data_IF_204157288344
#
_entry.id   IF_204157288344
#
_cell.length_a   1.000
_cell.length_b   1.000
_cell.length_c   1.000
_cell.angle_alpha   90.00
_cell.angle_beta   90.00
_cell.angle_gamma   90.00
#
_symmetry.space_group_name_H-M   'P 1'
#
loop_
_entity.id
_entity.type
_entity.pdbx_description
1 polymer ?
#
# COMPACT_ATOMS: atom_id res chain seq x y z
N UNK A 1 5.34 13.29 3.05
CA UNK A 1 6.84 13.04 3.26
C UNK A 1 6.82 11.37 3.06
N UNK A 2 5.89 10.79 4.13
CA UNK A 2 5.63 9.41 4.59
C UNK A 2 5.09 8.28 3.14
N UNK A 3 4.49 9.05 2.06
CA UNK A 3 3.94 8.55 1.06
C UNK A 3 4.91 7.95 0.21
N UNK A 4 6.29 8.90 -0.17
CA UNK A 4 7.48 8.30 -0.62
C UNK A 4 7.84 7.38 0.36
N UNK A 5 8.45 7.46 1.14
CA UNK A 5 8.95 6.31 2.64
C UNK A 5 8.18 5.27 1.68
N UNK A 6 6.42 4.91 2.17
CA UNK A 6 5.84 4.15 1.54
C UNK A 6 6.16 3.24 0.06
N UNK A 7 6.57 4.06 -0.86
CA UNK A 7 6.92 3.85 -1.78
C UNK A 7 8.70 2.74 -1.81
N UNK A 8 9.15 3.50 -1.19
CA UNK A 8 10.47 2.95 -0.86
C UNK A 8 10.80 1.76 -0.42
N UNK A 9 9.78 1.93 0.75
CA UNK A 9 9.99 0.24 1.48
C UNK A 9 8.86 -0.64 0.73
N UNK A 10 8.11 -0.57 0.15
CA UNK A 10 7.41 -1.67 -0.48
C UNK A 10 8.24 -1.94 -1.91
N UNK A 11 8.97 -0.73 -2.21
CA UNK A 11 9.98 -1.58 -3.44
C UNK A 11 11.00 -2.54 -2.68
N UNK A 12 11.77 -2.02 -1.22
CA UNK A 12 12.39 -2.78 -1.22
C UNK A 12 11.58 -3.91 -0.29
N UNK A 13 10.58 -4.34 0.25
CA UNK A 13 10.16 -5.50 0.77
C UNK A 13 9.94 -6.25 -0.35
N UNK A 14 9.39 -6.18 -1.02
CA UNK A 14 9.12 -6.46 -2.82
C UNK A 14 10.49 -6.83 -3.30
N UNK A 15 11.15 -6.47 -3.83
CA UNK A 15 12.50 -7.00 -4.49
C UNK A 15 13.29 -8.12 -3.31
N UNK A 16 13.31 -7.92 -1.56
CA UNK A 16 13.58 -8.69 -0.66
C UNK A 16 13.05 -10.06 -0.84
N UNK A 17 11.73 -9.65 -0.80
CA UNK A 17 10.89 -11.12 -0.45
C UNK A 17 11.13 -12.09 -2.43
N UNK A 18 11.13 -11.34 -3.03
CA UNK A 18 11.64 -12.23 -4.83
C UNK A 18 12.82 -13.04 -4.73
N UNK A 19 14.21 -12.25 -3.79
CA UNK A 19 15.58 -12.74 -4.24
C UNK A 19 15.66 -14.07 -3.20
N UNK A 20 14.66 -13.64 -2.42
CA UNK A 20 15.04 -14.58 -0.78
C UNK A 20 13.80 -15.85 -1.91
N UNK A 21 12.53 -16.21 -2.54
CA UNK A 21 11.76 -16.95 -3.07
C UNK A 21 11.85 -17.81 -4.78
N UNK A 22 12.25 -16.90 -4.98
CA UNK A 22 12.97 -16.94 -6.80
C UNK A 22 13.79 -18.52 -7.01
N UNK A 23 14.90 -18.22 -6.22
CA UNK A 23 15.75 -19.59 -6.18
C UNK A 23 14.99 -20.85 -5.65
N UNK A 24 14.18 -20.43 -5.11
CA UNK A 24 13.45 -21.86 -4.71
C UNK A 24 12.35 -22.35 -6.00
N UNK A 25 11.59 -21.02 -6.22
CA UNK A 25 11.07 -21.58 -7.53
C UNK A 25 11.27 -22.28 -8.74
N UNK A 26 12.58 -21.71 -8.93
CA UNK A 26 13.30 -22.07 -10.49
C UNK A 26 14.10 -23.51 -10.19
N UNK A 27 14.52 -23.68 -8.82
CA UNK A 27 14.74 -24.94 -8.86
C UNK A 27 14.06 -26.47 -9.09
N UNK A 28 12.85 -25.66 -8.78
CA UNK A 28 11.54 -26.89 -8.87
C UNK A 28 11.01 -26.36 -10.28
N UNK A 29 11.01 -25.67 -10.73
CA UNK A 29 10.93 -25.42 -12.21
C UNK A 29 9.16 -24.99 -12.54
N UNK A 30 8.81 -24.43 -10.90
CA UNK A 30 7.43 -24.04 -10.53
C UNK A 30 6.66 -23.03 -11.61
N UNK A 31 5.28 -23.15 -11.10
CA UNK A 31 5.06 -21.89 -12.05
C UNK A 31 5.01 -20.63 -11.28
N UNK A 32 5.30 -19.36 -12.26
CA UNK A 32 5.50 -17.90 -11.43
C UNK A 32 4.53 -18.15 -9.74
N UNK A 33 3.20 -18.53 -10.69
CA UNK A 33 2.28 -18.06 -9.39
C UNK A 33 3.14 -18.17 -7.99
N UNK A 34 4.16 -19.84 -7.51
CA UNK A 34 4.22 -20.02 -6.76
C UNK A 34 5.51 -19.10 -6.26
N UNK A 35 5.66 -18.14 -6.34
CA UNK A 35 6.62 -17.35 -6.50
C UNK A 35 5.81 -15.66 -5.93
N UNK A 36 4.55 -15.23 -6.12
CA UNK A 36 3.67 -14.18 -6.37
C UNK A 36 2.62 -14.43 -4.91
N UNK A 37 1.99 -15.43 -4.98
CA UNK A 37 1.37 -15.98 -3.25
C UNK A 37 1.91 -15.80 -2.63
N UNK A 38 3.09 -16.34 -2.20
CA UNK A 38 3.84 -16.07 -0.85
C UNK A 38 4.64 -14.82 -0.80
N UNK A 39 5.00 -14.25 -1.81
CA UNK A 39 5.57 -12.28 -1.88
C UNK A 39 4.14 -11.81 -1.56
N UNK A 40 2.78 -11.92 -2.05
CA UNK A 40 1.82 -11.12 -1.87
C UNK A 40 1.32 -11.25 -0.83
N UNK A 41 1.23 -12.43 0.13
CA UNK A 41 1.18 -13.02 1.49
C UNK A 41 1.91 -12.42 2.44
N UNK A 42 3.28 -11.62 1.99
CA UNK A 42 4.34 -11.47 3.07
C UNK A 42 4.41 -9.73 3.02
N UNK A 43 3.59 -9.33 1.66
CA UNK A 43 3.54 -7.97 1.64
C UNK A 43 2.00 -7.58 2.56
N UNK A 44 1.19 -8.50 2.66
CA UNK A 44 0.19 -8.39 2.80
C UNK A 44 -0.12 -8.55 4.71
N UNK A 45 0.51 -9.29 5.09
CA UNK A 45 1.26 -9.54 6.65
C UNK A 45 1.87 -8.44 7.13
N UNK A 46 3.03 -7.75 6.75
CA UNK A 46 3.84 -6.76 6.61
C UNK A 46 2.93 -5.37 6.53
N UNK A 47 1.79 -5.01 5.85
CA UNK A 47 0.88 -4.08 6.04
C UNK A 47 0.29 -4.11 7.23
N UNK A 48 -0.61 -5.17 7.34
CA UNK A 48 -1.27 -5.88 8.86
C UNK A 48 -0.45 -5.26 9.99
N UNK A 49 0.70 -6.22 10.08
CA UNK A 49 1.70 -5.29 11.19
C UNK A 49 1.75 -3.88 11.33
N UNK A 50 2.26 -3.45 10.32
CA UNK A 50 2.90 -2.01 10.48
C UNK A 50 1.74 -1.21 10.95
N UNK A 51 0.08 -1.48 10.53
CA UNK A 51 -0.75 -0.76 10.73
C UNK A 51 -1.14 -1.32 12.34
N UNK A 52 -0.85 -2.28 12.66
CA UNK A 52 -1.23 -2.44 13.93
C UNK A 52 -0.15 -1.80 14.94
N UNK A 53 0.73 -1.83 14.60
CA UNK A 53 2.16 -0.97 15.60
C UNK A 53 1.87 0.60 15.07
N UNK A 54 1.31 0.69 13.37
CA UNK A 54 0.57 2.42 13.65
C UNK A 54 -0.28 2.89 14.80
N UNK A 55 -1.48 2.12 14.79
CA UNK A 55 -2.35 2.52 15.59
C UNK A 55 -1.88 2.44 17.23
N UNK A 56 -1.14 1.73 17.50
CA UNK A 56 -0.58 1.75 19.13
C UNK A 56 0.49 3.09 19.18
N UNK A 57 0.81 3.50 17.95
CA UNK A 57 2.23 4.54 18.09
C UNK A 57 1.43 6.00 17.94
N UNK A 58 0.90 5.77 17.08
CA UNK A 58 -0.35 7.23 16.65
C UNK A 58 -1.17 7.56 18.08
N UNK A 59 -1.91 6.53 18.45
CA UNK A 59 -2.24 6.92 20.32
C UNK A 59 -1.33 7.07 21.05
N UNK A 60 -0.46 6.36 21.42
CA UNK A 60 0.62 6.91 22.01
C UNK A 60 1.26 8.58 21.68
N UNK A 61 1.51 8.97 20.59
CA UNK A 61 2.15 10.54 20.28
C UNK A 61 0.58 11.28 20.31
N UNK A 62 -0.52 10.79 19.49
CA UNK A 62 -1.97 12.08 20.47
C UNK A 62 -1.83 12.21 22.00
N UNK A 63 -1.83 11.40 22.40
CA UNK A 63 -1.70 11.35 24.48
C UNK A 63 -0.87 12.73 24.52
N UNK A 64 0.61 12.10 24.07
CA UNK A 64 1.90 12.75 24.54
C UNK A 64 2.13 14.31 24.16
N UNK A 65 1.15 14.15 22.42
CA UNK A 65 1.24 15.89 22.34
C UNK A 65 -0.31 16.24 22.40
N UNK A 66 -0.99 16.12 22.83
CA UNK A 66 -2.59 16.37 23.38
C UNK A 66 -3.23 16.96 22.23
N UNK A 67 -2.91 16.86 21.72
CA UNK A 67 -3.44 17.51 19.59
C UNK A 67 -3.98 15.99 18.86
N UNK A 68 -4.82 16.12 19.08
CA UNK A 68 -5.78 15.22 17.50
C UNK A 68 -4.85 15.15 16.12
N UNK A 69 -4.46 14.19 15.38
CA UNK A 69 -3.77 14.06 14.27
C UNK A 69 -2.35 15.08 14.06
N UNK A 70 -1.82 14.34 15.24
CA UNK A 70 -0.36 15.59 15.13
C UNK A 70 0.60 14.91 13.78
N UNK A 71 0.42 16.42 12.90
CA UNK A 71 1.05 15.83 11.57
C UNK A 71 2.29 15.53 11.66
N UNK A 72 3.12 15.03 12.47
CA UNK A 72 4.41 14.49 12.57
C UNK A 72 4.35 12.94 12.66
N UNK A 73 3.44 12.23 12.70
CA UNK A 73 2.56 10.83 12.09
C UNK A 73 2.78 11.05 10.65
N UNK A 74 3.28 9.59 10.34
CA UNK A 74 3.97 9.87 8.66
C UNK A 74 3.62 8.04 8.50
N UNK A 75 3.14 7.10 9.79
CA UNK A 75 2.99 5.40 9.41
C UNK A 75 1.65 5.04 8.89
N UNK A 76 0.81 6.07 8.87
CA UNK A 76 -0.52 5.91 8.11
C UNK A 76 -0.09 6.18 6.58
N UNK A 77 0.42 7.29 6.64
CA UNK A 77 0.58 7.39 4.94
C UNK A 77 1.26 6.08 4.12
N UNK A 78 2.22 5.53 5.16
CA UNK A 78 2.94 4.52 4.78
C UNK A 78 2.08 3.49 4.85
N UNK A 79 1.25 2.99 5.24
CA UNK A 79 0.61 1.66 5.73
C UNK A 79 -0.44 2.59 4.07
N UNK A 80 -0.77 3.20 3.93
CA UNK A 80 -1.90 3.52 3.14
C UNK A 80 -1.04 3.60 1.45
N UNK A 81 -0.13 4.13 1.64
CA UNK A 81 0.68 3.72 -0.13
C UNK A 81 1.39 2.43 -0.02
N UNK A 82 1.54 2.12 0.27
CA UNK A 82 1.85 0.44 0.34
C UNK A 82 0.66 -0.52 0.08
N UNK A 83 -0.71 -0.45 0.56
CA UNK A 83 -1.98 -0.48 -0.10
C UNK A 83 -2.25 0.14 -1.51
N UNK A 84 -2.02 1.06 -2.10
CA UNK A 84 -2.35 1.42 -2.83
C UNK A 84 -1.57 0.62 -4.02
N UNK A 85 -0.15 0.46 -3.60
CA UNK A 85 0.87 -0.36 -4.47
C UNK A 85 0.57 -1.80 -4.57
N UNK A 86 0.21 -2.05 -4.22
CA UNK A 86 -0.56 -3.92 -4.15
C UNK A 86 -0.94 -4.33 -5.13
N UNK A 87 -1.34 -3.66 -6.05
CA UNK A 87 -2.12 -3.27 -7.78
C UNK A 87 -0.44 -4.14 -8.83
N UNK A 88 0.53 -3.89 -7.98
CA UNK A 88 2.18 -4.26 -8.70
C UNK A 88 2.13 -5.89 -8.90
N UNK A 89 1.91 -6.71 -7.89
CA UNK A 89 2.26 -7.92 -8.41
C UNK A 89 1.93 -8.79 -9.62
N UNK A 90 0.65 -8.12 -9.75
CA UNK A 90 0.17 -9.15 -10.98
C UNK A 90 0.51 -8.75 -12.42
N UNK A 91 0.85 -7.44 -12.70
CA UNK A 91 1.14 -7.12 -14.11
C UNK A 91 2.05 -6.06 -14.32
N UNK A 92 3.23 -6.00 -13.80
CA UNK A 92 4.34 -5.16 -14.01
C UNK A 92 4.73 -3.66 -13.14
N UNK A 93 5.48 -3.88 -12.18
CA UNK A 93 6.19 -2.53 -11.64
C UNK A 93 6.82 -1.82 -12.96
N UNK A 94 5.62 -0.88 -13.75
CA UNK A 94 5.76 0.03 -14.88
C UNK A 94 6.06 0.87 -13.58
N UNK A 95 7.35 2.08 -13.48
CA UNK A 95 7.19 3.20 -13.06
C UNK A 95 6.25 3.86 -13.36
N UNK A 96 5.27 4.09 -14.35
CA UNK A 96 4.04 4.38 -15.12
C UNK A 96 2.82 4.08 -13.46
N UNK A 97 2.71 2.42 -13.26
CA UNK A 97 1.98 1.80 -12.42
C UNK A 97 2.03 2.65 -11.06
N UNK A 98 3.51 2.85 -10.56
CA UNK A 98 3.88 3.09 -9.04
C UNK A 98 3.62 4.65 -9.11
N UNK A 99 3.78 5.13 -10.48
CA UNK A 99 3.52 6.69 -10.19
C UNK A 99 1.82 6.98 -10.22
N UNK A 100 1.03 6.24 -11.01
CA UNK A 100 -0.29 6.23 -10.59
C UNK A 100 -0.80 5.96 -9.40
N UNK A 101 -0.34 4.75 -8.96
CA UNK A 101 -0.59 5.01 -7.37
C UNK A 101 -0.47 5.56 -6.31
N UNK A 102 0.71 6.43 -6.50
CA UNK A 102 1.47 7.63 -5.67
C UNK A 102 0.47 8.60 -5.54
N UNK A 103 -0.37 8.91 -6.68
CA UNK A 103 -1.10 10.11 -7.01
C UNK A 103 -2.68 9.45 -6.78
N UNK A 104 -3.05 8.82 -6.86
CA UNK A 104 -4.38 8.48 -6.78
C UNK A 104 -4.36 8.28 -5.26
N UNK A 105 -3.19 7.49 -4.47
CA UNK A 105 -3.36 7.69 -3.14
C UNK A 105 -3.55 9.09 -2.40
N UNK A 106 -2.69 9.75 -3.03
CA UNK A 106 -2.16 11.34 -2.45
C UNK A 106 -3.81 12.36 -2.99
N UNK A 107 -4.57 11.43 -3.89
CA UNK A 107 -5.64 12.14 -4.34
C UNK A 107 -6.85 12.38 -3.01
N UNK A 108 -7.04 10.59 -2.97
CA UNK A 108 -7.79 10.02 -2.39
C UNK A 108 -7.67 10.55 -0.26
N UNK A 109 -6.40 10.59 -0.31
CA UNK A 109 -5.85 10.85 0.94
C UNK A 109 -6.31 12.81 1.11
N UNK A 110 -6.47 13.28 0.16
CA UNK A 110 -6.50 14.85 0.64
C UNK A 110 -7.57 15.18 0.15
N UNK A 111 -8.84 14.17 -0.53
CA UNK A 111 -10.02 14.58 -1.07
C UNK A 111 -11.16 13.96 0.08
N UNK A 112 -10.75 12.88 0.57
CA UNK A 112 -10.93 11.90 1.79
C UNK A 112 -12.51 11.97 1.41
N UNK A 113 -12.92 11.04 0.15
CA UNK A 113 -14.61 10.74 -0.54
C UNK A 113 -15.04 9.91 0.58
N UNK A 114 -16.54 10.28 0.69
CA UNK A 114 -17.07 9.22 1.31
C UNK A 114 -17.03 8.01 1.34
N UNK A 115 -16.82 7.07 2.55
CA UNK A 115 -16.81 7.31 3.83
C UNK A 115 -15.80 7.66 4.19
N UNK A 116 -13.99 7.74 4.06
CA UNK A 116 -13.45 8.08 4.40
C UNK A 116 -13.42 8.98 5.36
N UNK A 117 -13.62 10.34 5.10
CA UNK A 117 -14.15 11.84 6.24
C UNK A 117 -14.73 10.83 7.22
N UNK A 118 -15.82 9.85 7.43
CA UNK A 118 -16.20 9.53 9.00
C UNK A 118 -15.34 8.67 9.52
N UNK A 119 -14.22 7.87 8.90
CA UNK A 119 -13.35 7.20 9.79
C UNK A 119 -12.45 8.03 10.57
N UNK A 120 -12.10 9.30 10.08
CA UNK A 120 -11.03 10.23 10.85
C UNK A 120 -11.53 10.73 11.80
N UNK A 121 -13.18 10.88 11.85
CA UNK A 121 -13.93 10.87 13.64
C UNK A 121 -14.00 10.09 14.44
N UNK A 122 -12.92 8.79 14.21
CA UNK A 122 -12.88 7.78 15.34
C UNK A 122 -12.00 8.36 16.06
N UNK A 123 -11.74 7.51 17.36
CA UNK A 123 -11.21 7.81 18.70
C UNK A 123 -9.72 7.64 18.05
N UNK A 124 -8.78 8.14 18.45
CA UNK A 124 -7.49 8.30 18.94
C UNK A 124 -6.69 7.81 17.39
N UNK A 125 -5.56 6.44 17.39
CA UNK A 125 -4.72 6.40 16.44
C UNK A 125 -5.45 5.23 15.35
N UNK A 126 -6.57 4.84 15.74
CA UNK A 126 -7.55 3.97 15.05
C UNK A 126 -8.07 5.20 13.49
N UNK A 127 -8.23 6.02 14.35
CA UNK A 127 -8.93 7.32 13.10
C UNK A 127 -7.95 7.44 12.46
N UNK A 128 -6.73 8.10 12.55
CA UNK A 128 -5.86 8.65 11.97
C UNK A 128 -4.91 6.70 11.18
N UNK A 129 -4.97 6.18 11.09
CA UNK A 129 -4.74 5.16 10.55
C UNK A 129 -5.55 4.68 9.79
N UNK A 130 -7.09 4.63 10.01
CA UNK A 130 -8.40 3.90 9.06
C UNK A 130 -8.67 4.88 8.03
N UNK A 131 -8.57 5.87 7.94
CA UNK A 131 -8.72 6.73 6.67
C UNK A 131 -7.58 6.65 5.70
N UNK A 132 -6.50 6.67 5.82
CA UNK A 132 -5.00 6.47 4.67
C UNK A 132 -5.13 5.16 4.35
N UNK A 133 -5.61 3.78 5.26
CA UNK A 133 -5.70 2.75 4.85
C UNK A 133 -6.96 2.66 3.81
N UNK A 134 -8.36 2.80 4.23
CA UNK A 134 -9.30 3.55 3.17
C UNK A 134 -9.00 4.17 2.05
N UNK A 135 -8.30 5.20 1.75
CA UNK A 135 -7.70 6.18 0.88
C UNK A 135 -6.71 5.22 0.11
N UNK A 136 -6.14 4.31 0.59
CA UNK A 136 -5.04 3.40 -0.08
C UNK A 136 -5.88 2.16 -0.74
N UNK A 137 -7.03 1.59 -0.17
CA UNK A 137 -7.70 0.90 -0.71
C UNK A 137 -8.58 0.99 -2.10
N UNK A 138 -8.77 3.02 -1.98
CA UNK A 138 -9.20 3.21 -3.12
C UNK A 138 -8.68 2.93 -4.30
N UNK A 139 -7.22 3.65 -3.57
CA UNK A 139 -5.94 4.07 -5.08
C UNK A 139 -6.23 2.85 -5.34
N UNK A 140 -5.43 1.44 -5.18
CA UNK A 140 -5.77 0.33 -5.39
C UNK A 140 -6.65 0.22 -6.03
N UNK A 141 -8.22 -0.26 -6.02
CA UNK A 141 -8.52 -0.38 -6.79
C UNK A 141 -8.68 0.15 -8.52
N UNK A 142 -8.79 1.69 -8.35
CA UNK A 142 -9.04 2.61 -9.05
C UNK A 142 -7.66 1.66 -10.08
N UNK A 143 -6.61 2.36 -9.78
CA UNK A 143 -5.16 1.52 -10.29
C UNK A 143 -5.46 0.16 -10.71
N UNK A 144 -5.92 -0.60 -10.37
CA UNK A 144 -5.99 -1.99 -10.64
C UNK A 144 -7.25 -1.61 -12.52
N UNK A 145 -8.26 -1.36 -12.30
CA UNK A 145 -9.11 -0.79 -13.17
C UNK A 145 -8.19 -0.10 -14.32
N UNK A 146 -7.39 1.12 -14.22
CA UNK A 146 -6.42 1.73 -14.99
C UNK A 146 -5.83 0.79 -15.78
N UNK A 147 -5.00 -0.22 -15.01
CA UNK A 147 -4.17 -0.89 -15.40
C UNK A 147 -4.64 -2.18 -16.48
N UNK A 148 -5.86 -2.82 -15.70
CA UNK A 148 -7.07 -3.23 -16.85
C UNK A 148 -6.91 -3.07 -17.98
N UNK A 149 -8.05 -1.69 -17.88
CA UNK A 149 -8.05 -1.18 -19.37
C UNK A 149 -6.51 -1.11 -20.17
N UNK A 150 -5.31 -0.51 -19.68
CA UNK A 150 -3.88 -0.29 -20.53
C UNK A 150 -3.74 -2.04 -21.05
N UNK A 151 -4.23 -2.81 -20.46
CA UNK A 151 -3.82 -4.56 -20.76
C UNK A 151 -4.83 -4.63 -22.13
N UNK A 152 -5.91 -4.66 -21.70
CA UNK A 152 -7.07 -4.48 -23.20
C UNK A 152 -7.06 -3.69 -24.09
N UNK A 153 -6.25 -2.56 -23.82
CA UNK A 153 -6.26 -1.13 -25.09
C UNK A 153 -4.96 -1.67 -25.55
N UNK A 154 -4.23 -2.37 -25.17
CA UNK A 154 -2.31 -2.83 -25.47
C UNK A 154 -2.06 -4.30 -25.23
N UNK A 155 -2.63 -4.91 -25.86
CA UNK A 155 -1.86 -6.16 -25.64
C UNK A 155 -0.63 -6.16 -26.03
N UNK A 156 0.42 -6.90 -25.13
CA UNK A 156 1.50 -7.21 -24.96
C UNK A 156 1.21 -8.80 -25.94
N UNK A 157 2.22 -8.09 -27.29
CA UNK A 157 2.21 -9.25 -27.84
C UNK A 157 3.56 -9.96 -27.16
N UNK A 158 3.07 -11.50 -27.13
CA UNK A 158 3.63 -12.36 -26.54
C UNK A 158 4.90 -12.51 -27.45
#
# INVERSE_FOLDING_TARGET
>A
MGSLVGVVLYLALWAGAGSVLSPYVLARKANLMYVWTPQLTFMLVAIFVLTMVGIRAATRVERLVRKKDPGIIVIDEVAGQMIALLSGPFWVHTWWSILTAFLLFRGFDIWKPYPVRRLERLESGLGIMADDVLAGAYALIVNLVLISVYLLVFPTSG
#
